data_IF_363020651165
#
_entry.id   IF_363020651165
#
_cell.length_a   1.000
_cell.length_b   1.000
_cell.length_c   1.000
_cell.angle_alpha   90.00
_cell.angle_beta   90.00
_cell.angle_gamma   90.00
#
_symmetry.space_group_name_H-M   'P 1'
#
loop_
_entity.id
_entity.type
_entity.pdbx_description
1 polymer ?
#
# COMPACT_ATOMS: atom_id res chain seq x y z
N UNK A 1 -12.87 21.31 -1.98
CA UNK A 1 -12.40 20.24 -2.19
C UNK A 1 -12.56 19.20 -1.32
N UNK A 2 -13.09 17.62 -2.14
CA UNK A 2 -13.29 16.77 -1.53
C UNK A 2 -11.62 16.23 -0.53
N UNK A 3 -11.81 15.33 0.38
CA UNK A 3 -10.34 15.01 0.94
C UNK A 3 -10.81 13.79 1.16
N UNK A 4 -9.51 12.74 0.69
CA UNK A 4 -10.19 11.01 1.46
C UNK A 4 -8.94 10.58 2.07
N UNK A 5 -9.08 9.93 3.03
CA UNK A 5 -7.98 9.56 4.06
C UNK A 5 -7.35 8.34 4.03
N UNK A 6 -6.00 8.42 3.98
CA UNK A 6 -5.23 7.33 3.37
C UNK A 6 -4.51 7.01 5.11
N UNK A 7 -4.59 5.28 4.56
CA UNK A 7 -4.08 4.39 5.61
C UNK A 7 -2.93 3.34 5.17
N UNK A 8 -2.17 2.85 6.13
CA UNK A 8 -1.31 1.81 5.95
C UNK A 8 -2.36 1.12 6.50
N UNK A 9 -2.35 -0.51 5.99
CA UNK A 9 -3.44 -1.48 6.77
C UNK A 9 -2.49 -3.04 6.65
N UNK A 10 -2.82 -3.75 8.04
CA UNK A 10 -1.67 -4.01 8.19
C UNK A 10 -2.93 -5.83 8.15
N UNK A 11 -2.32 -7.12 7.86
CA UNK A 11 -3.05 -8.26 8.11
C UNK A 11 -2.30 -9.08 8.47
N UNK A 12 -3.18 -9.75 9.76
CA UNK A 12 -2.32 -11.32 9.82
C UNK A 12 -2.69 -12.57 9.23
N UNK A 13 -1.89 -12.74 8.60
CA UNK A 13 -2.64 -14.54 7.83
C UNK A 13 -1.20 -15.06 7.94
N UNK A 14 -1.59 -16.57 8.31
CA UNK A 14 -0.10 -17.27 8.22
C UNK A 14 -0.32 -17.95 7.00
N UNK A 15 1.01 -17.80 6.03
CA UNK A 15 2.53 -17.74 6.54
C UNK A 15 3.23 -16.07 6.52
N UNK A 16 2.34 -15.79 6.20
CA UNK A 16 3.03 -13.61 5.86
C UNK A 16 1.90 -12.47 6.38
N UNK A 17 2.44 -11.86 7.09
CA UNK A 17 2.42 -10.61 7.29
C UNK A 17 2.11 -10.08 5.87
N UNK A 18 1.22 -8.73 5.79
CA UNK A 18 0.78 -8.39 4.24
C UNK A 18 0.42 -7.03 4.55
N UNK A 19 0.94 -5.55 4.10
CA UNK A 19 0.68 -4.03 3.90
C UNK A 19 0.29 -3.95 3.01
N UNK A 20 -0.69 -3.01 3.55
CA UNK A 20 -1.44 -2.70 2.01
C UNK A 20 -1.69 -0.61 2.24
N UNK A 21 -1.57 -0.09 1.29
CA UNK A 21 -2.16 1.55 1.83
C UNK A 21 -3.49 1.04 1.06
N UNK A 22 -4.65 2.06 1.86
CA UNK A 22 -5.92 2.00 1.86
C UNK A 22 -6.45 3.64 1.79
N UNK A 23 -7.14 3.56 0.71
CA UNK A 23 -7.61 5.22 0.34
C UNK A 23 -9.22 5.51 0.72
N UNK A 24 -9.78 5.66 2.33
CA UNK A 24 -11.15 5.33 2.43
C UNK A 24 -12.10 6.51 1.49
N UNK A 25 -13.01 6.50 0.90
CA UNK A 25 -13.60 7.04 -0.41
C UNK A 25 -14.82 7.77 0.46
N UNK A 26 -15.63 6.52 1.36
CA UNK A 26 -17.02 7.04 2.05
C UNK A 26 -16.91 5.97 3.20
N UNK A 27 -18.32 5.87 4.05
CA UNK A 27 -18.29 5.20 4.78
C UNK A 27 -18.77 3.56 4.21
N UNK A 28 -18.90 3.46 3.10
CA UNK A 28 -19.34 2.29 2.49
C UNK A 28 -17.96 1.53 2.00
N UNK A 29 -16.74 2.47 2.26
CA UNK A 29 -15.37 1.87 1.65
C UNK A 29 -14.37 2.47 1.23
N UNK A 30 -13.75 1.79 -0.01
CA UNK A 30 -12.85 2.77 -0.48
C UNK A 30 -11.66 1.64 -1.73
N UNK A 31 -10.16 2.34 -1.59
CA UNK A 31 -9.61 1.29 -2.47
C UNK A 31 -8.14 0.76 -1.68
N UNK A 32 -7.82 -0.50 -1.95
CA UNK A 32 -7.03 -1.26 -1.26
C UNK A 32 -5.68 -1.00 -2.49
N UNK A 33 -4.38 -0.34 -2.21
CA UNK A 33 -3.31 -0.36 -3.09
C UNK A 33 -2.48 -1.32 -2.48
N UNK A 34 -1.69 -2.33 -3.33
CA UNK A 34 -0.97 -3.50 -2.41
C UNK A 34 0.41 -4.02 -3.83
N UNK A 35 1.01 -4.63 -2.94
CA UNK A 35 1.63 -5.67 -3.86
C UNK A 35 1.78 -7.29 -3.57
N UNK A 36 0.88 -8.08 -4.34
CA UNK A 36 0.56 -9.46 -3.90
C UNK A 36 1.79 -10.57 -4.88
N UNK A 37 1.90 -11.64 -4.35
CA UNK A 37 2.56 -12.53 -4.62
C UNK A 37 4.30 -12.74 -3.88
N UNK A 38 5.05 -13.35 -3.97
CA UNK A 38 6.13 -13.99 -3.31
C UNK A 38 7.38 -14.04 -4.03
N UNK A 39 8.55 -14.02 -2.97
CA UNK A 39 10.06 -14.29 -3.74
C UNK A 39 10.24 -15.10 -4.88
N UNK A 40 9.41 -16.01 -4.94
CA UNK A 40 9.39 -17.30 -5.62
C UNK A 40 8.50 -16.99 -7.20
N UNK A 41 7.04 -16.86 -7.05
CA UNK A 41 6.72 -15.73 -7.99
C UNK A 41 6.68 -14.45 -8.53
N UNK A 42 7.49 -13.75 -7.88
CA UNK A 42 7.45 -12.46 -7.72
C UNK A 42 5.98 -11.66 -7.59
N UNK A 43 6.71 -10.24 -7.18
CA UNK A 43 5.64 -9.43 -6.51
C UNK A 43 5.35 -8.74 -7.85
N UNK A 44 3.28 -8.52 -7.73
CA UNK A 44 2.89 -7.68 -9.04
C UNK A 44 1.83 -6.28 -7.94
N UNK A 45 2.24 -5.05 -8.55
CA UNK A 45 0.85 -4.57 -8.24
C UNK A 45 -0.94 -4.62 -8.29
N UNK A 46 -1.50 -4.38 -7.55
CA UNK A 46 -3.10 -4.53 -7.67
C UNK A 46 -3.51 -3.39 -6.88
N UNK A 47 -4.65 -3.04 -7.45
CA UNK A 47 -5.47 -1.84 -6.89
C UNK A 47 -6.68 -2.80 -6.99
N UNK A 48 -7.50 -3.03 -5.86
CA UNK A 48 -8.67 -3.29 -5.34
C UNK A 48 -9.56 -2.44 -4.59
N UNK A 49 -11.01 -2.83 -5.05
CA UNK A 49 -12.06 -2.23 -4.39
C UNK A 49 -12.21 -2.79 -3.26
N UNK A 50 -12.75 -2.09 -1.85
CA UNK A 50 -13.31 -3.11 -0.70
C UNK A 50 -13.87 -2.38 -0.05
N UNK A 51 -14.55 -2.64 0.73
CA UNK A 51 -15.73 -2.52 1.87
C UNK A 51 -15.39 -1.70 3.07
N UNK A 52 -14.18 -1.69 3.32
CA UNK A 52 -13.53 -1.66 4.16
C UNK A 52 -12.35 -2.50 4.67
N UNK A 53 -11.05 -2.33 5.72
CA UNK A 53 -10.33 -3.40 5.55
C UNK A 53 -10.35 -3.99 6.95
N UNK A 54 -11.10 -3.58 7.74
CA UNK A 54 -11.68 -4.09 9.13
C UNK A 54 -12.80 -5.11 8.59
N UNK A 55 -13.44 -5.76 7.90
CA UNK A 55 -14.41 -6.96 7.73
C UNK A 55 -13.49 -8.15 6.98
N UNK A 56 -12.09 -7.45 6.77
CA UNK A 56 -11.18 -8.77 6.70
C UNK A 56 -11.15 -9.79 7.77
N UNK A 57 -11.53 -11.27 7.75
CA UNK A 57 -10.85 -12.02 9.14
C UNK A 57 -9.63 -11.98 9.33
N UNK A 58 -8.19 -11.61 8.37
CA UNK A 58 -7.35 -11.13 8.71
C UNK A 58 -6.51 -9.91 9.50
N UNK A 59 -7.61 -8.88 9.02
CA UNK A 59 -7.32 -7.83 9.24
C UNK A 59 -6.77 -7.57 11.13
N UNK A 60 -5.47 -6.30 11.31
CA UNK A 60 -4.73 -6.38 12.26
C UNK A 60 -5.44 -5.58 12.70
N UNK A 61 -4.38 -4.35 12.36
CA UNK A 61 -5.15 -2.89 12.47
C UNK A 61 -4.87 -2.07 11.19
N UNK A 62 -5.41 -0.67 11.56
CA UNK A 62 -4.55 0.49 10.07
C UNK A 62 -4.06 1.90 10.74
N UNK A 63 -2.99 2.24 10.38
CA UNK A 63 -2.75 3.32 10.87
C UNK A 63 -2.83 4.50 9.52
N UNK A 64 -3.64 6.08 10.77
CA UNK A 64 -3.36 7.39 9.42
C UNK A 64 -2.11 7.87 8.94
N UNK A 65 -2.24 7.46 7.56
CA UNK A 65 -0.89 8.27 6.62
C UNK A 65 -1.12 9.98 6.37
N UNK A 66 -2.31 10.58 5.98
CA UNK A 66 -2.92 11.54 5.59
C UNK A 66 -4.02 11.71 4.99
N UNK A 67 -3.78 12.85 4.03
CA UNK A 67 -5.03 13.25 3.12
C UNK A 67 -4.88 13.10 1.88
N UNK A 68 -5.45 12.54 0.73
CA UNK A 68 -5.26 12.97 -0.33
C UNK A 68 -6.59 13.63 -1.58
N UNK A 69 -6.29 14.91 -1.97
CA UNK A 69 -7.37 15.60 -3.20
C UNK A 69 -8.15 14.63 -3.71
N UNK A 70 -9.17 14.51 -4.16
CA UNK A 70 -9.62 14.09 -4.93
C UNK A 70 -9.03 14.26 -6.63
N UNK A 71 -8.84 15.72 -6.75
CA UNK A 71 -7.88 16.04 -7.95
C UNK A 71 -7.01 14.91 -8.62
N UNK A 72 -6.27 14.95 -6.80
CA UNK A 72 -4.67 13.71 -6.97
C UNK A 72 -4.75 12.14 -6.47
N UNK A 73 -6.40 12.05 -6.95
CA UNK A 73 -6.31 10.36 -6.55
C UNK A 73 -5.76 9.58 -8.23
N UNK A 74 -6.18 10.63 -9.67
CA UNK A 74 -5.00 9.68 -10.57
C UNK A 74 -3.43 9.94 -10.23
N UNK A 75 -2.61 10.38 -10.19
CA UNK A 75 -1.76 11.13 -9.45
C UNK A 75 -1.19 9.91 -8.50
N UNK A 76 -1.87 9.94 -7.83
CA UNK A 76 -2.06 9.14 -6.48
C UNK A 76 -1.59 7.54 -6.94
N UNK A 77 -3.20 6.85 -7.89
CA UNK A 77 -2.91 6.00 -8.27
C UNK A 77 -1.08 5.30 -9.32
N UNK A 78 -1.17 6.54 -9.78
CA UNK A 78 0.11 6.53 -10.75
C UNK A 78 1.56 6.28 -10.17
N UNK A 79 1.88 7.08 -8.98
CA UNK A 79 3.03 6.51 -8.07
C UNK A 79 2.97 5.42 -7.58
N UNK A 80 1.53 5.04 -7.02
CA UNK A 80 1.56 3.45 -6.46
C UNK A 80 2.18 2.78 -7.19
N UNK A 81 1.62 2.68 -8.54
CA UNK A 81 1.93 1.59 -9.67
C UNK A 81 3.26 2.06 -10.34
N UNK A 82 3.71 3.17 -10.30
CA UNK A 82 4.86 2.89 -10.41
C UNK A 82 5.86 2.91 -9.66
N UNK A 83 5.68 2.75 -8.34
CA UNK A 83 6.62 2.47 -7.04
C UNK A 83 6.89 1.01 -7.69
N UNK A 84 8.23 0.79 -7.29
CA UNK A 84 8.79 -0.90 -7.99
C UNK A 84 8.81 -1.95 -6.93
N UNK A 85 7.94 -2.62 -7.17
CA UNK A 85 7.50 -4.18 -6.46
C UNK A 85 8.82 -4.17 -5.44
N UNK A 86 9.02 -5.31 -4.85
CA UNK A 86 10.20 -5.70 -3.66
C UNK A 86 11.00 -6.21 -4.53
N UNK A 87 12.06 -6.07 -4.15
CA UNK A 87 13.09 -6.85 -5.03
C UNK A 87 14.17 -7.16 -3.68
N UNK A 88 14.72 -8.60 -3.79
CA UNK A 88 15.85 -9.34 -2.99
C UNK A 88 17.39 -8.16 -3.76
N UNK A 89 17.94 -7.93 -2.42
CA UNK A 89 18.95 -7.09 -2.87
C UNK A 89 20.15 -7.91 -1.98
N UNK A 90 21.40 -8.54 -2.57
CA UNK A 90 22.38 -9.04 -2.24
C UNK A 90 23.36 -7.74 -1.65
N UNK A 91 23.85 -7.49 -0.82
CA UNK A 91 24.64 -6.59 0.00
C UNK A 91 25.77 -6.98 0.88
N UNK A 92 27.27 -7.04 0.09
CA UNK A 92 28.55 -7.87 0.55
C UNK A 92 28.37 -9.05 1.04
N UNK A 93 27.42 -9.73 -0.02
CA UNK A 93 27.05 -11.72 0.07
C UNK A 93 25.67 -11.80 1.04
N UNK A 94 25.15 -10.93 1.69
CA UNK A 94 24.09 -11.09 2.37
C UNK A 94 22.66 -10.71 1.33
N UNK A 95 21.80 -11.48 1.53
CA UNK A 95 20.53 -11.29 0.74
C UNK A 95 19.54 -10.48 2.29
N UNK A 96 19.12 -9.34 1.24
CA UNK A 96 18.42 -8.44 1.84
C UNK A 96 17.11 -8.49 1.32
N UNK A 97 15.87 -9.50 2.60
CA UNK A 97 14.76 -9.61 1.77
C UNK A 97 13.98 -8.32 1.80
N UNK A 98 13.08 -8.07 0.96
CA UNK A 98 12.51 -6.87 0.93
C UNK A 98 11.08 -7.57 0.38
N UNK A 99 10.10 -7.14 0.95
CA UNK A 99 8.58 -7.62 0.91
C UNK A 99 7.54 -6.03 0.78
N UNK A 100 6.41 -6.72 1.35
CA UNK A 100 5.16 -5.30 0.77
C UNK A 100 4.93 -4.58 1.65
N UNK A 101 6.24 -4.67 2.91
CA UNK A 101 6.32 -3.31 4.11
C UNK A 101 7.06 -2.24 3.44
N UNK A 102 7.98 -2.56 2.45
CA UNK A 102 8.91 -2.24 1.96
C UNK A 102 8.39 -1.34 0.66
N UNK A 103 7.50 -1.53 -0.07
CA UNK A 103 6.94 -1.28 -1.06
C UNK A 103 6.35 -0.35 -0.55
N UNK A 104 4.77 -0.56 0.58
CA UNK A 104 4.35 0.94 1.08
C UNK A 104 4.55 2.05 1.74
N UNK A 105 6.24 1.83 2.46
CA UNK A 105 7.18 2.60 2.94
C UNK A 105 7.87 3.34 1.98
N UNK A 106 7.96 2.84 0.77
CA UNK A 106 8.59 3.50 -0.72
C UNK A 106 7.42 4.21 -1.45
N UNK A 107 6.24 3.77 -1.47
CA UNK A 107 5.11 4.43 -2.38
C UNK A 107 4.57 5.89 -1.39
N UNK A 108 4.51 5.78 0.23
CA UNK A 108 4.07 6.48 0.84
C UNK A 108 5.34 7.58 0.55
N UNK A 109 6.56 7.53 0.73
CA UNK A 109 7.67 8.13 0.80
C UNK A 109 7.47 9.08 -0.51
N UNK A 110 7.32 8.26 -1.80
CA UNK A 110 6.88 9.36 -3.36
C UNK A 110 5.80 10.08 -3.00
N UNK A 111 4.94 9.39 -2.55
CA UNK A 111 3.54 9.99 -2.09
C UNK A 111 3.49 11.22 -1.96
N UNK A 112 4.18 11.70 -0.70
CA UNK A 112 4.37 12.63 0.04
C UNK A 112 5.45 13.61 -0.60
N UNK A 113 6.94 12.76 -1.42
CA UNK A 113 7.07 14.13 -2.30
C UNK A 113 6.55 14.50 -3.15
N UNK A 114 5.83 14.22 -3.90
CA UNK A 114 5.01 14.40 -5.09
C UNK A 114 3.73 15.60 -4.58
N UNK A 115 3.43 15.75 -2.99
CA UNK A 115 2.69 16.67 -2.12
C UNK A 115 1.22 16.75 -2.75
N UNK A 116 0.86 15.16 -2.71
CA UNK A 116 -0.21 14.07 -2.96
C UNK A 116 -0.59 13.89 -1.48
N UNK A 117 0.20 13.30 -1.08
CA UNK A 117 -0.45 12.69 0.44
C UNK A 117 0.18 14.05 1.62
N UNK A 118 -0.44 14.63 2.02
CA UNK A 118 -0.80 16.17 2.55
C UNK A 118 -0.98 15.14 4.15
#
# INVERSE_FOLDING_TARGET
MSEFQVYSVSYKGLPAYHEAIYVEMSQAGGFLYHVIGDNLSGYRYEKRATNGPERSESFSHKVYKGKVANSDLSTFEAICRDTPPPRHQVIHGVTFEKDCRHWVLDALKKLREAHVLR
#
